data_IF_000529376640
#
_entry.id   IF_000529376640
#
_cell.length_a   1.000
_cell.length_b   1.000
_cell.length_c   1.000
_cell.angle_alpha   90.00
_cell.angle_beta   90.00
_cell.angle_gamma   90.00
#
_symmetry.space_group_name_H-M   'P 1'
#
loop_
_entity.id
_entity.type
_entity.pdbx_description
1 polymer ?
#
# COMPACT_ATOMS: atom_id res chain seq x y z
N UNK A 1 30.04 4.06 10.26
CA UNK A 1 29.02 3.43 9.70
C UNK A 1 29.66 3.39 8.04
N UNK A 2 29.86 2.38 7.40
CA UNK A 2 29.99 2.93 5.64
C UNK A 2 28.70 2.82 5.33
N UNK A 3 28.34 4.01 4.06
CA UNK A 3 26.94 4.33 3.67
C UNK A 3 27.89 4.90 2.05
N UNK A 4 26.63 3.69 0.71
CA UNK A 4 26.78 3.84 -0.02
C UNK A 4 25.97 5.03 -0.90
N UNK A 5 25.23 4.90 -0.03
CA UNK A 5 24.35 6.03 -0.90
C UNK A 5 24.09 7.54 0.17
N UNK A 6 24.19 8.56 -0.79
CA UNK A 6 23.56 9.90 -0.19
C UNK A 6 22.68 10.01 -0.07
N UNK A 7 22.75 11.10 0.86
CA UNK A 7 21.13 12.06 1.68
C UNK A 7 20.15 12.10 -0.11
N UNK A 8 20.97 12.61 -0.61
CA UNK A 8 20.21 13.26 -2.20
C UNK A 8 19.86 12.17 -3.00
N UNK A 9 20.41 10.89 -3.21
CA UNK A 9 20.07 9.56 -3.93
C UNK A 9 19.12 8.94 -2.75
N UNK A 10 19.45 8.82 -2.13
CA UNK A 10 18.11 7.92 -1.01
C UNK A 10 16.93 9.37 -1.58
N UNK A 11 17.23 10.14 -1.04
CA UNK A 11 15.90 11.14 -1.66
C UNK A 11 15.44 11.31 -3.39
N UNK A 12 16.07 11.49 -3.82
CA UNK A 12 15.60 11.17 -5.81
C UNK A 12 15.10 9.90 -5.65
N UNK A 13 15.32 8.57 -5.12
CA UNK A 13 14.83 7.67 -5.25
C UNK A 13 13.21 7.50 -4.51
N UNK A 14 13.51 7.85 -3.11
CA UNK A 14 11.96 7.84 -2.73
C UNK A 14 11.10 9.24 -3.13
N UNK A 15 11.35 10.19 -3.16
CA UNK A 15 10.12 11.19 -3.30
C UNK A 15 9.24 10.90 -5.00
N UNK A 16 9.73 10.67 -6.19
CA UNK A 16 8.72 9.52 -7.03
C UNK A 16 8.00 8.88 -5.97
N UNK A 17 8.28 7.79 -5.00
CA UNK A 17 7.55 7.26 -4.58
C UNK A 17 6.53 7.44 -4.12
N UNK A 18 6.36 8.65 -2.96
CA UNK A 18 5.76 9.85 -1.80
C UNK A 18 4.89 10.21 -2.81
N UNK A 19 5.13 10.79 -3.86
CA UNK A 19 4.43 11.53 -4.98
C UNK A 19 3.27 10.47 -5.38
N UNK A 20 3.52 9.37 -5.64
CA UNK A 20 3.04 8.40 -6.31
C UNK A 20 1.93 7.70 -5.46
N UNK A 21 2.39 7.85 -3.88
CA UNK A 21 1.68 7.42 -2.55
C UNK A 21 0.20 8.39 -2.46
N UNK A 22 0.44 9.72 -2.80
CA UNK A 22 -0.37 10.72 -2.77
C UNK A 22 -0.85 10.73 -3.38
N UNK A 23 -0.74 10.98 -4.81
CA UNK A 23 -1.14 10.55 -5.94
C UNK A 23 -2.39 9.87 -5.65
N UNK A 24 -2.39 8.38 -5.78
CA UNK A 24 -3.27 7.15 -5.56
C UNK A 24 -3.94 7.56 -4.12
N UNK A 25 -3.57 8.37 -3.17
CA UNK A 25 -5.02 8.49 -2.05
C UNK A 25 -5.76 9.77 -3.08
N UNK A 26 -5.13 10.78 -3.93
CA UNK A 26 -5.85 11.55 -4.54
C UNK A 26 -7.37 11.21 -5.25
N UNK A 27 -7.07 9.99 -5.78
CA UNK A 27 -7.67 9.71 -6.64
C UNK A 27 -8.83 9.10 -5.69
N UNK A 28 -8.66 8.37 -4.52
CA UNK A 28 -9.87 7.64 -3.53
C UNK A 28 -10.60 9.05 -3.05
N UNK A 29 -9.77 10.24 -2.89
CA UNK A 29 -10.66 11.37 -2.36
C UNK A 29 -11.55 11.89 -3.87
N UNK A 30 -11.29 12.13 -4.99
CA UNK A 30 -12.06 12.01 -6.44
C UNK A 30 -13.20 11.15 -6.38
N UNK A 31 -12.92 10.26 -6.09
CA UNK A 31 -13.70 9.36 -6.79
C UNK A 31 -15.19 9.40 -5.32
N UNK A 32 -14.44 9.75 -4.21
CA UNK A 32 -15.64 9.59 -3.06
C UNK A 32 -16.63 11.27 -2.88
N UNK A 33 -15.58 12.17 -3.84
CA UNK A 33 -16.26 13.77 -3.75
C UNK A 33 -17.04 13.34 -4.90
N UNK A 34 -16.79 12.79 -6.14
CA UNK A 34 -17.58 12.85 -7.39
C UNK A 34 -19.08 11.99 -6.70
N UNK A 35 -19.12 10.81 -6.22
CA UNK A 35 -20.12 10.30 -5.81
C UNK A 35 -20.85 10.81 -4.70
N UNK A 36 -19.77 10.95 -3.60
CA UNK A 36 -20.96 11.90 -2.50
C UNK A 36 -21.88 13.19 -3.62
N UNK A 37 -21.76 13.54 -4.88
CA UNK A 37 -22.26 14.31 -5.07
C UNK A 37 -24.10 13.52 -5.63
N UNK A 38 -23.43 12.60 -6.28
CA UNK A 38 -24.61 11.91 -7.03
C UNK A 38 -25.53 11.10 -5.68
N UNK A 39 -25.33 10.43 -4.83
CA UNK A 39 -26.18 10.17 -3.64
C UNK A 39 -25.22 9.71 -2.18
N UNK A 40 -26.29 9.68 -1.39
CA UNK A 40 -25.66 8.58 -0.14
C UNK A 40 -25.60 6.81 -0.22
N UNK A 41 -26.42 6.72 -1.08
CA UNK A 41 -26.59 4.76 -1.41
C UNK A 41 -25.07 4.64 -2.46
N UNK A 42 -24.94 5.34 -3.39
CA UNK A 42 -23.53 5.17 -3.98
C UNK A 42 -22.17 5.50 -3.12
N UNK A 43 -22.28 6.60 -2.32
CA UNK A 43 -21.40 6.61 -1.38
C UNK A 43 -21.43 5.50 -0.80
N UNK A 44 -22.10 4.98 -0.35
CA UNK A 44 -21.75 4.03 1.15
C UNK A 44 -21.38 2.76 0.54
N UNK A 45 -21.90 3.07 -0.54
CA UNK A 45 -21.98 1.25 -1.59
C UNK A 45 -20.03 1.15 -1.97
N UNK A 46 -19.77 2.38 -2.50
CA UNK A 46 -18.57 2.47 -3.11
C UNK A 46 -17.84 2.17 -1.91
N UNK A 47 -17.75 2.53 -1.21
CA UNK A 47 -17.06 2.23 0.71
C UNK A 47 -16.88 0.81 0.70
N UNK A 48 -18.31 0.17 1.10
CA UNK A 48 -17.74 -1.55 1.29
C UNK A 48 -17.99 -2.34 -0.55
N UNK A 49 -17.91 -1.71 -1.50
CA UNK A 49 -17.16 -2.19 -2.75
C UNK A 49 -15.64 -2.15 -2.75
N UNK A 50 -15.49 -0.93 -2.04
CA UNK A 50 -14.22 -0.39 -2.05
C UNK A 50 -13.33 -1.74 -1.50
N UNK A 51 -13.59 -1.53 0.19
CA UNK A 51 -12.68 -2.62 0.63
C UNK A 51 -12.82 -4.05 0.13
N UNK A 52 -13.72 -4.68 -0.78
CA UNK A 52 -13.45 -5.98 -1.08
C UNK A 52 -12.43 -5.83 -2.33
N UNK A 53 -12.85 -4.84 -3.15
CA UNK A 53 -11.52 -4.99 -4.15
C UNK A 53 -9.84 -4.75 -3.46
N UNK A 54 -9.93 -3.96 -2.61
CA UNK A 54 -8.82 -3.22 -2.04
C UNK A 54 -7.98 -4.88 -1.35
N UNK A 55 -9.20 -5.52 -0.59
CA UNK A 55 -8.36 -7.26 -0.43
C UNK A 55 -7.96 -7.69 -1.26
N UNK A 56 -8.71 -7.91 -2.63
CA UNK A 56 -7.85 -8.82 -3.58
C UNK A 56 -6.48 -8.07 -4.34
N UNK A 57 -6.95 -6.33 -4.24
CA UNK A 57 -5.52 -6.21 -4.56
C UNK A 57 -4.41 -6.15 -3.94
N UNK A 58 -4.56 -6.41 -2.94
CA UNK A 58 -3.44 -6.04 -1.85
C UNK A 58 -2.72 -7.83 -1.77
N UNK A 59 -3.40 -8.80 -2.63
CA UNK A 59 -2.81 -9.71 -2.71
C UNK A 59 -1.75 -9.86 -4.18
N UNK A 60 -2.22 -9.05 -5.35
CA UNK A 60 -1.18 -8.79 -6.16
C UNK A 60 0.20 -8.42 -5.92
N UNK A 61 -0.48 -6.62 -4.97
CA UNK A 61 0.27 -6.18 -4.36
C UNK A 61 1.70 -6.34 -3.39
N UNK A 62 1.11 -7.62 -2.73
CA UNK A 62 1.88 -8.39 -1.99
C UNK A 62 2.83 -9.59 -2.72
N UNK A 63 2.64 -9.71 -3.91
CA UNK A 63 3.21 -10.30 -5.04
C UNK A 63 4.12 -9.69 -5.59
N UNK A 64 3.93 -8.31 -6.09
CA UNK A 64 4.59 -7.30 -6.62
C UNK A 64 6.35 -6.93 -5.76
N UNK A 65 6.25 -6.64 -4.32
CA UNK A 65 6.60 -6.81 -3.47
C UNK A 65 8.05 -7.84 -3.07
N UNK A 66 7.40 -9.40 -3.46
CA UNK A 66 8.74 -10.35 -3.45
C UNK A 66 9.24 -10.12 -4.84
N UNK A 67 8.16 -9.87 -5.97
CA UNK A 67 9.37 -9.54 -7.52
C UNK A 67 10.20 -8.69 -7.19
N UNK A 68 9.83 -7.41 -6.69
CA UNK A 68 10.66 -6.40 -6.46
C UNK A 68 12.09 -6.32 -6.11
N UNK A 69 11.76 -7.22 -4.77
CA UNK A 69 12.97 -7.98 -3.57
C UNK A 69 14.12 -8.21 -4.92
N UNK A 70 13.43 -9.65 -5.55
CA UNK A 70 14.47 -10.50 -6.49
C UNK A 70 14.94 -9.48 -7.67
N UNK A 71 14.12 -8.63 -8.46
CA UNK A 71 14.45 -7.45 -9.44
C UNK A 71 15.79 -6.55 -8.47
N UNK A 72 15.45 -6.00 -7.05
CA UNK A 72 16.61 -5.33 -6.55
C UNK A 72 17.59 -6.24 -6.48
N UNK A 73 17.64 -7.40 -6.13
CA UNK A 73 18.75 -8.14 -6.40
C UNK A 73 19.68 -8.55 -6.91
N UNK A 74 19.23 -9.06 -8.96
CA UNK A 74 19.41 -8.81 -9.81
C UNK A 74 20.36 -7.71 -10.24
N UNK A 75 19.65 -6.39 -9.96
CA UNK A 75 19.72 -5.27 -10.29
C UNK A 75 21.02 -4.58 -9.84
N UNK A 76 21.47 -5.56 -8.03
CA UNK A 76 22.45 -4.75 -7.20
C UNK A 76 23.59 -5.97 -7.93
N UNK A 77 23.46 -7.02 -8.17
CA UNK A 77 24.71 -7.75 -8.92
C UNK A 77 24.84 -7.74 -10.67
N UNK A 78 24.50 -6.74 -10.68
CA UNK A 78 24.79 -6.04 -12.08
C UNK A 78 23.82 -6.97 -13.27
N UNK A 79 23.31 -8.24 -12.52
CA UNK A 79 22.87 -9.30 -13.16
C UNK A 79 21.76 -8.56 -14.56
N UNK A 80 21.61 -8.07 -15.36
CA UNK A 80 20.80 -7.34 -15.42
C UNK A 80 19.17 -7.96 -16.59
N UNK A 81 20.51 -8.88 -17.23
CA UNK A 81 19.05 -9.57 -18.24
C UNK A 81 18.34 -11.21 -17.65
N UNK A 82 18.43 -11.07 -16.55
CA UNK A 82 17.60 -11.83 -15.57
C UNK A 82 16.19 -10.98 -15.25
N UNK A 83 16.58 -9.53 -15.53
CA UNK A 83 15.04 -8.48 -14.39
C UNK A 83 13.80 -9.21 -15.69
N UNK A 84 14.17 -9.35 -16.43
CA UNK A 84 13.33 -8.92 -17.96
C UNK A 84 12.26 -10.26 -17.55
N UNK A 85 12.75 -11.95 -17.67
CA UNK A 85 12.49 -12.96 -17.35
C UNK A 85 11.40 -13.07 -16.21
N UNK A 86 12.09 -12.41 -14.96
CA UNK A 86 11.44 -12.03 -13.62
C UNK A 86 10.06 -11.22 -13.92
N UNK A 87 10.35 -10.26 -14.36
CA UNK A 87 9.23 -9.25 -14.42
C UNK A 87 8.17 -9.97 -15.86
N UNK A 88 8.30 -10.28 -16.82
CA UNK A 88 7.71 -10.92 -17.41
C UNK A 88 6.79 -12.21 -16.79
N UNK A 89 7.54 -13.11 -16.00
CA UNK A 89 6.78 -14.37 -15.43
C UNK A 89 5.40 -14.25 -14.24
N UNK A 90 6.47 -12.70 -13.90
CA UNK A 90 5.70 -11.90 -12.28
C UNK A 90 4.42 -11.83 -13.30
N UNK A 91 4.60 -10.65 -14.59
CA UNK A 91 3.27 -10.46 -15.16
C UNK A 91 2.32 -11.81 -15.41
N UNK A 92 2.85 -12.58 -15.95
CA UNK A 92 2.31 -13.84 -16.15
C UNK A 92 1.08 -14.78 -14.87
N UNK A 93 1.65 -14.82 -14.21
CA UNK A 93 0.83 -14.85 -12.69
C UNK A 93 0.37 -14.26 -12.44
N UNK A 94 0.51 -12.95 -12.60
CA UNK A 94 -0.05 -12.08 -12.65
C UNK A 94 -1.59 -11.74 -13.03
N UNK A 95 -1.14 -11.95 -13.72
CA UNK A 95 -2.66 -11.93 -15.00
C UNK A 95 -3.40 -13.29 -14.99
N UNK A 96 -2.54 -14.65 -14.67
CA UNK A 96 -3.96 -15.70 -14.60
C UNK A 96 -4.49 -15.64 -12.94
N UNK A 97 -3.80 -15.03 -12.29
CA UNK A 97 -4.36 -14.80 -10.53
C UNK A 97 -5.75 -13.49 -11.19
N UNK A 98 -5.35 -12.62 -12.52
CA UNK A 98 -6.48 -11.66 -12.22
C UNK A 98 -7.52 -12.55 -12.81
N UNK A 99 -7.30 -13.57 -13.77
CA UNK A 99 -8.38 -14.35 -14.51
C UNK A 99 -9.47 -15.07 -13.57
N UNK A 100 -8.40 -15.43 -12.19
CA UNK A 100 -8.95 -16.46 -11.11
C UNK A 100 -10.23 -16.10 -10.54
N UNK A 101 -9.36 -14.33 -9.96
CA UNK A 101 -10.12 -13.13 -8.75
C UNK A 101 -11.34 -12.62 -9.73
N UNK A 102 -10.99 -12.76 -10.86
CA UNK A 102 -12.14 -12.04 -11.99
C UNK A 102 -13.60 -13.02 -11.74
N UNK A 103 -13.04 -14.16 -12.20
CA UNK A 103 -14.39 -15.38 -12.64
C UNK A 103 -14.81 -15.14 -11.03
N UNK A 104 -14.00 -15.85 -9.65
CA UNK A 104 -14.65 -15.67 -8.38
C UNK A 104 -15.43 -14.54 -8.03
N UNK A 105 -14.58 -13.13 -8.28
CA UNK A 105 -15.60 -12.19 -7.96
C UNK A 105 -16.88 -12.15 -9.08
N UNK A 106 -17.15 -12.08 -10.34
CA UNK A 106 -18.22 -12.43 -11.12
C UNK A 106 -19.00 -12.91 -10.17
N UNK A 107 -18.86 -14.78 -9.90
CA UNK A 107 -19.37 -15.52 -9.55
C UNK A 107 -20.22 -15.44 -7.95
N UNK A 108 -19.20 -14.83 -6.93
CA UNK A 108 -19.26 -14.94 -5.87
C UNK A 108 -19.76 -13.64 -5.00
N UNK A 109 -19.18 -12.45 -5.58
CA UNK A 109 -19.66 -11.09 -5.05
C UNK A 109 -21.07 -11.05 -4.81
N UNK A 110 -22.02 -11.62 -5.44
CA UNK A 110 -23.10 -11.07 -5.09
C UNK A 110 -23.74 -12.17 -3.87
N UNK A 111 -23.33 -13.11 -4.19
CA UNK A 111 -23.48 -13.95 -2.38
C UNK A 111 -22.84 -12.99 -1.21
N UNK A 112 -21.51 -12.68 -1.40
CA UNK A 112 -20.57 -12.51 -0.17
C UNK A 112 -21.84 -10.56 0.27
N UNK A 113 -21.94 -10.10 -0.93
CA UNK A 113 -22.63 -9.03 -0.66
C UNK A 113 -24.13 -9.11 -0.13
N UNK A 114 -24.52 -10.22 -0.23
CA UNK A 114 -25.82 -10.13 -0.02
C UNK A 114 -26.10 -10.77 1.77
N UNK A 115 -25.41 -11.35 1.76
CA UNK A 115 -24.91 -11.76 3.05
C UNK A 115 -24.40 -10.68 4.54
N UNK A 116 -23.88 -9.84 3.41
CA UNK A 116 -23.02 -8.47 4.26
C UNK A 116 -23.92 -7.17 4.57
N UNK A 117 -24.78 -7.25 3.24
CA UNK A 117 -25.44 -5.59 3.14
C UNK A 117 -26.68 -5.81 3.12
N UNK A 118 -27.55 -5.14 4.20
CA UNK A 118 -29.08 -5.32 4.77
C UNK A 118 -29.66 -4.31 3.72
N UNK A 119 -29.40 -3.19 3.42
CA UNK A 119 -30.32 -2.89 2.47
C UNK A 119 -30.05 -2.68 0.88
N UNK A 120 -30.87 -3.17 0.56
CA UNK A 120 -31.46 -3.95 -1.22
C UNK A 120 -30.88 -2.42 -1.75
N UNK A 121 -30.78 -1.21 -1.54
CA UNK A 121 -30.27 -0.26 -2.67
C UNK A 121 -28.82 -0.08 -1.92
N UNK A 122 -28.49 -0.20 -1.15
CA UNK A 122 -27.10 -0.02 -1.48
C UNK A 122 -26.29 -1.53 -2.17
N UNK A 123 -26.65 -2.62 -1.67
CA UNK A 123 -26.52 -4.07 -2.47
C UNK A 123 -26.74 -3.70 -3.72
N UNK A 124 -27.51 -3.62 -4.14
CA UNK A 124 -27.64 -3.23 -5.74
C UNK A 124 -26.55 -2.30 -6.13
N UNK A 125 -26.33 -1.13 -5.90
CA UNK A 125 -25.31 -0.16 -5.95
C UNK A 125 -23.47 -0.67 -6.02
N UNK A 126 -23.66 -1.48 -4.41
CA UNK A 126 -22.35 -2.02 -4.27
C UNK A 126 -22.28 -3.07 -6.03
N UNK A 127 -23.38 -4.09 -6.01
CA UNK A 127 -22.83 -5.20 -6.67
C UNK A 127 -22.59 -4.55 -8.41
N UNK A 128 -23.42 -3.55 -8.79
CA UNK A 128 -22.98 -3.20 -9.93
C UNK A 128 -21.65 -2.19 -9.70
N UNK A 129 -20.91 -1.51 -8.68
CA UNK A 129 -19.47 -0.94 -8.42
C UNK A 129 -18.47 -2.18 -8.73
N UNK A 130 -18.69 -3.42 -8.11
CA UNK A 130 -18.09 -4.61 -8.47
C UNK A 130 -18.22 -4.74 -9.53
N UNK A 131 -19.22 -5.53 -10.19
CA UNK A 131 -19.02 -5.60 -11.57
C UNK A 131 -18.24 -5.08 -12.95
N UNK A 132 -18.60 -3.63 -12.50
CA UNK A 132 -17.52 -2.72 -13.65
C UNK A 132 -16.48 -2.86 -13.26
N UNK A 133 -16.31 -3.12 -11.75
CA UNK A 133 -14.86 -2.26 -11.15
C UNK A 133 -13.83 -4.09 -11.17
N UNK A 134 -13.88 -4.98 -10.94
CA UNK A 134 -13.25 -6.00 -11.53
C UNK A 134 -12.48 -6.62 -12.56
N UNK A 135 -13.02 -5.92 -13.74
CA UNK A 135 -12.30 -5.44 -15.20
C UNK A 135 -10.96 -4.89 -14.74
N UNK A 136 -10.74 -3.57 -13.96
CA UNK A 136 -9.80 -3.07 -13.02
C UNK A 136 -8.52 -4.26 -12.91
N UNK A 137 -8.94 -5.33 -12.17
CA UNK A 137 -8.08 -6.07 -12.03
C UNK A 137 -6.66 -6.58 -13.28
N UNK A 138 -7.40 -6.64 -13.90
CA UNK A 138 -6.00 -7.19 -15.29
C UNK A 138 -4.88 -5.94 -15.68
N UNK A 139 -5.81 -4.52 -15.35
CA UNK A 139 -4.78 -3.60 -15.50
C UNK A 139 -3.91 -3.12 -14.05
N UNK A 140 -4.56 -3.09 -12.75
CA UNK A 140 -3.88 -2.92 -11.56
C UNK A 140 -2.97 -3.65 -11.18
N UNK A 141 -3.14 -5.24 -11.71
CA UNK A 141 -2.42 -6.57 -11.69
C UNK A 141 -1.04 -6.11 -12.39
N UNK A 142 -0.69 -5.58 -13.57
CA UNK A 142 0.22 -5.08 -14.29
C UNK A 142 0.71 -4.26 -14.06
N UNK A 143 0.16 -3.21 -13.13
CA UNK A 143 0.73 -1.75 -12.82
C UNK A 143 1.46 -2.07 -12.09
N UNK A 144 1.07 -3.08 -10.74
CA UNK A 144 1.75 -3.05 -9.72
C UNK A 144 3.37 -3.65 -9.76
N UNK A 145 2.93 -4.39 -11.07
CA UNK A 145 4.73 -5.46 -11.58
C UNK A 145 5.36 -4.18 -11.94
N UNK A 146 4.86 -3.78 -12.79
CA UNK A 146 6.02 -2.32 -13.70
C UNK A 146 6.52 -1.30 -12.14
N UNK A 147 5.88 -1.39 -11.03
CA UNK A 147 5.83 -0.48 -9.98
C UNK A 147 7.37 -1.69 -9.09
N UNK A 148 7.19 -3.03 -9.30
CA UNK A 148 8.27 -3.43 -8.82
C UNK A 148 9.44 -3.47 -9.47
N UNK A 149 9.28 -3.44 -10.96
CA UNK A 149 10.33 -2.98 -11.71
C UNK A 149 10.60 -1.77 -11.34
N UNK A 150 10.16 -0.65 -11.43
CA UNK A 150 10.91 0.40 -10.90
C UNK A 150 11.47 0.76 -9.58
N UNK A 151 11.05 0.55 -9.14
CA UNK A 151 11.37 0.88 -7.41
C UNK A 151 12.43 -0.17 -7.11
N UNK A 152 12.81 -1.18 -7.69
CA UNK A 152 13.60 -2.50 -7.82
C UNK A 152 15.01 -2.35 -8.70
N UNK A 153 14.75 -1.54 -9.73
CA UNK A 153 16.20 -0.99 -10.35
C UNK A 153 16.04 0.29 -9.78
N UNK A 154 16.03 1.06 -9.31
CA UNK A 154 15.76 2.25 -8.37
C UNK A 154 15.52 3.79 -9.72
N UNK A 155 14.80 3.10 -10.94
CA UNK A 155 14.37 3.76 -11.55
C UNK A 155 12.63 4.95 -11.32
N UNK A 156 13.01 5.76 -10.25
CA UNK A 156 11.26 5.71 -9.91
C UNK A 156 10.89 7.13 -10.46
N UNK A 157 11.17 7.80 -10.90
CA UNK A 157 11.32 9.03 -11.48
C UNK A 157 9.77 8.98 -12.29
N UNK A 158 9.81 7.62 -13.53
CA UNK A 158 8.66 7.45 -14.15
C UNK A 158 7.18 7.13 -13.27
N UNK A 159 7.49 6.72 -11.72
CA UNK A 159 6.37 5.91 -11.21
C UNK A 159 5.39 7.82 -10.83
N UNK A 160 6.22 9.12 -10.79
CA UNK A 160 5.30 9.85 -10.61
C UNK A 160 4.90 10.75 -12.20
N UNK A 161 5.24 10.50 -13.09
CA UNK A 161 4.11 10.82 -14.35
C UNK A 161 3.57 9.82 -14.82
N UNK A 162 3.41 9.03 -14.33
CA UNK A 162 2.86 7.68 -14.49
C UNK A 162 1.32 7.57 -13.79
N UNK A 163 1.60 8.23 -11.89
CA UNK A 163 0.89 8.79 -11.29
C UNK A 163 -0.11 9.92 -11.63
N UNK A 164 0.38 11.28 -11.93
CA UNK A 164 0.04 12.19 -12.41
C UNK A 164 -0.57 12.03 -13.88
N UNK A 165 -0.56 10.72 -14.63
CA UNK A 165 -1.28 10.90 -16.07
C UNK A 165 -2.89 10.29 -15.47
N UNK A 166 -2.24 9.12 -14.21
CA UNK A 166 -3.47 8.39 -14.21
C UNK A 166 -4.74 8.87 -13.20
N UNK A 167 -4.41 10.27 -12.30
CA UNK A 167 -4.77 10.68 -11.82
C UNK A 167 -5.66 12.07 -12.45
N UNK A 168 -4.86 12.28 -13.52
CA UNK A 168 -5.78 13.10 -14.33
C UNK A 168 -6.87 12.41 -15.46
N UNK A 169 -6.66 10.91 -15.84
CA UNK A 169 -7.24 10.33 -16.74
C UNK A 169 -8.63 9.74 -16.05
N UNK A 170 -8.28 9.51 -14.50
CA UNK A 170 -9.68 8.87 -13.54
C UNK A 170 -10.41 10.41 -13.44
N UNK A 171 -9.98 11.59 -13.23
CA UNK A 171 -10.80 12.44 -13.07
C UNK A 171 -11.26 13.23 -14.08
N UNK A 172 -10.52 13.16 -15.27
CA UNK A 172 -11.85 13.20 -16.42
C UNK A 172 -12.63 11.68 -16.80
N UNK A 173 -12.39 10.52 -16.96
CA UNK A 173 -13.10 9.33 -17.00
C UNK A 173 -14.55 9.49 -16.07
N UNK A 174 -14.56 10.06 -14.91
CA UNK A 174 -15.16 9.64 -13.38
C UNK A 174 -15.93 10.97 -13.61
N UNK A 175 -15.64 11.89 -14.61
CA UNK A 175 -16.67 13.42 -14.78
C UNK A 175 -17.37 12.90 -15.79
N UNK A 176 -17.12 12.56 -16.59
CA UNK A 176 -17.79 12.13 -18.08
C UNK A 176 -18.58 11.17 -17.91
N UNK A 177 -18.58 9.97 -17.29
CA UNK A 177 -19.53 8.50 -17.30
C UNK A 177 -20.24 8.49 -15.88
N UNK A 178 -19.83 9.56 -14.61
CA UNK A 178 -21.03 9.63 -13.29
C UNK A 178 -21.76 10.20 -13.32
N UNK A 179 -21.54 11.54 -14.71
CA UNK A 179 -22.37 13.06 -14.76
C UNK A 179 -22.95 12.99 -16.07
N UNK A 180 -22.58 11.69 -16.72
CA UNK A 180 -23.15 11.56 -18.21
C UNK A 180 -22.55 13.07 -18.88
N UNK A 181 -21.42 13.18 -19.30
CA UNK A 181 -21.58 14.51 -19.69
C UNK A 181 -20.83 14.03 -21.28
N UNK A 182 -20.53 15.32 -22.24
CA UNK A 182 -20.10 14.72 -23.53
C UNK A 182 -21.07 13.85 -24.50
N UNK A 183 -22.44 13.82 -24.43
CA UNK A 183 -23.01 12.70 -24.66
C UNK A 183 -23.20 11.57 -24.57
N UNK A 184 -22.01 11.38 -23.28
CA UNK A 184 -21.97 9.93 -22.35
C UNK A 184 -23.15 10.03 -21.53
N UNK A 185 -23.90 8.45 -21.73
CA UNK A 185 -24.33 8.39 -20.82
C UNK A 185 -24.36 8.10 -19.07
N UNK A 186 -25.35 8.74 -18.42
CA UNK A 186 -25.45 9.18 -16.78
C UNK A 186 -24.92 7.48 -16.07
N UNK A 187 -24.07 7.09 -15.71
CA UNK A 187 -23.74 5.91 -15.21
C UNK A 187 -24.07 5.56 -14.20
N UNK A 188 -23.39 6.87 -13.40
CA UNK A 188 -23.78 6.65 -11.84
C UNK A 188 -22.68 6.10 -10.92
N UNK A 189 -22.45 5.17 -10.14
CA UNK A 189 -21.61 4.90 -9.35
C UNK A 189 -20.95 3.80 -10.86
N UNK A 190 -21.68 2.92 -11.37
CA UNK A 190 -20.62 2.08 -12.77
C UNK A 190 -19.85 3.21 -13.23
N UNK A 191 -20.12 4.05 -13.54
CA UNK A 191 -19.28 5.00 -14.33
C UNK A 191 -18.30 5.34 -13.20
N UNK A 192 -18.10 5.62 -12.10
CA UNK A 192 -17.25 5.30 -11.11
C UNK A 192 -15.77 4.15 -11.26
N UNK A 193 -16.38 3.17 -11.39
CA UNK A 193 -15.67 1.87 -11.14
C UNK A 193 -15.32 1.84 -12.57
N UNK A 194 -15.88 2.07 -13.76
CA UNK A 194 -15.36 2.04 -14.56
C UNK A 194 -14.02 3.00 -15.55
N UNK A 195 -14.40 4.38 -15.29
CA UNK A 195 -13.82 5.17 -14.82
C UNK A 195 -12.51 4.89 -13.76
N UNK A 196 -12.38 4.63 -13.00
CA UNK A 196 -11.25 3.88 -12.39
C UNK A 196 -10.63 2.85 -12.80
N UNK A 197 -10.95 1.69 -13.72
CA UNK A 197 -10.57 0.78 -13.95
C UNK A 197 -9.49 1.25 -16.02
N UNK A 198 -10.63 1.96 -16.52
CA UNK A 198 -10.03 3.00 -17.38
C UNK A 198 -8.86 4.07 -16.98
N UNK A 199 -8.74 4.58 -16.36
CA UNK A 199 -7.45 5.40 -15.53
C UNK A 199 -6.39 3.93 -15.05
N UNK A 200 -6.53 3.06 -14.83
CA UNK A 200 -5.35 1.84 -14.81
C UNK A 200 -4.74 1.38 -15.91
N UNK A 201 -5.56 1.23 -16.76
CA UNK A 201 -5.60 1.20 -18.61
C UNK A 201 -4.94 2.34 -18.83
N UNK A 202 -4.60 3.01 -18.69
CA UNK A 202 -3.96 4.43 -19.23
C UNK A 202 -2.49 4.37 -18.78
N UNK A 203 -2.75 3.75 -17.41
CA UNK A 203 -1.50 3.95 -16.46
C UNK A 203 -0.74 2.59 -17.57
N UNK A 204 -0.98 1.85 -17.41
CA UNK A 204 -0.82 0.62 -18.12
C UNK A 204 0.18 0.49 -19.63
N UNK A 205 -0.79 1.51 -20.01
CA UNK A 205 -0.42 2.06 -21.67
C UNK A 205 0.85 3.23 -21.37
N UNK A 206 0.94 3.92 -20.58
CA UNK A 206 1.94 5.05 -20.25
C UNK A 206 3.04 3.70 -19.63
N UNK A 207 3.17 3.04 -19.08
CA UNK A 207 4.55 1.72 -18.84
C UNK A 207 4.83 1.24 -19.78
N UNK A 208 3.82 1.20 -20.44
CA UNK A 208 4.33 0.32 -21.99
C UNK A 208 5.29 1.29 -22.91
N UNK A 209 4.38 2.42 -23.13
CA UNK A 209 5.09 3.36 -24.00
C UNK A 209 6.12 4.42 -23.07
N UNK A 210 6.34 5.20 -22.33
CA UNK A 210 7.09 6.06 -21.56
C UNK A 210 8.55 5.00 -21.87
N UNK A 211 8.59 4.00 -21.03
CA UNK A 211 10.21 3.51 -20.70
C UNK A 211 11.02 2.99 -21.95
N UNK A 212 10.24 2.02 -23.19
CA UNK A 212 10.99 2.44 -24.08
C UNK A 212 11.06 3.38 -25.38
N UNK A 213 11.10 4.71 -24.55
CA UNK A 213 12.26 5.95 -25.15
C UNK A 213 13.00 6.30 -24.29
N UNK A 214 13.18 6.10 -22.84
CA UNK A 214 13.64 6.55 -21.65
C UNK A 214 14.47 5.40 -21.23
N UNK A 215 14.43 3.96 -21.43
CA UNK A 215 14.71 3.07 -20.77
C UNK A 215 15.42 2.07 -21.54
N UNK A 216 17.18 1.69 -21.68
CA UNK A 216 17.31 0.70 -22.19
C UNK A 216 16.73 -0.74 -21.84
N UNK A 217 15.76 -0.95 -22.70
CA UNK A 217 14.95 -2.50 -22.45
C UNK A 217 15.95 -3.53 -22.60
N UNK A 218 16.87 -3.18 -23.87
CA UNK A 218 17.83 -4.20 -24.03
C UNK A 218 18.79 -4.67 -22.95
N UNK A 219 19.06 -3.81 -21.95
CA UNK A 219 19.86 -4.07 -21.05
C UNK A 219 19.26 -5.04 -19.68
N UNK A 220 18.00 -4.57 -19.89
CA UNK A 220 17.27 -5.79 -18.61
C UNK A 220 16.32 -6.36 -19.12
N UNK A 221 16.43 -7.01 -20.48
CA UNK A 221 16.07 -8.02 -21.40
C UNK A 221 14.12 -7.74 -21.66
N UNK A 222 14.25 -7.00 -21.60
CA UNK A 222 12.54 -6.46 -21.45
C UNK A 222 11.94 -6.61 -23.01
N UNK A 223 12.72 -6.13 -23.98
CA UNK A 223 12.69 -6.37 -25.73
C UNK A 223 11.90 -8.10 -26.12
N UNK A 224 12.26 -8.73 -25.65
CA UNK A 224 12.17 -9.68 -25.56
C UNK A 224 11.10 -10.66 -24.58
N UNK A 225 10.01 -10.88 -25.38
CA UNK A 225 8.87 -12.14 -24.71
C UNK A 225 9.97 -13.22 -23.99
N UNK A 226 10.07 -13.72 -23.11
CA UNK A 226 10.45 -14.98 -22.49
C UNK A 226 8.90 -15.79 -22.93
N UNK A 227 9.13 -16.89 -22.83
CA UNK A 227 8.54 -18.24 -22.87
C UNK A 227 8.50 -18.49 -21.59
N UNK A 228 7.17 -19.12 -21.07
CA UNK A 228 6.99 -19.49 -19.47
C UNK A 228 8.19 -20.64 -19.21
N UNK A 229 8.61 -19.89 -17.97
CA UNK A 229 9.50 -20.57 -17.31
C UNK A 229 9.59 -20.78 -15.96
N UNK A 230 8.69 -22.14 -15.67
CA UNK A 230 8.15 -22.82 -14.36
C UNK A 230 9.75 -22.53 -13.32
N UNK A 231 10.67 -22.35 -13.13
CA UNK A 231 11.75 -22.53 -12.64
C UNK A 231 12.28 -20.86 -12.10
N UNK A 232 12.01 -20.25 -13.17
CA UNK A 232 11.71 -18.59 -12.58
C UNK A 232 10.56 -18.50 -12.01
N UNK A 233 9.53 -19.03 -12.08
CA UNK A 233 8.42 -18.46 -11.05
C UNK A 233 8.54 -19.06 -9.58
N UNK A 234 8.99 -20.45 -9.76
CA UNK A 234 8.87 -21.20 -8.63
C UNK A 234 10.06 -19.96 -7.81
N UNK A 235 11.28 -19.43 -8.24
CA UNK A 235 11.89 -18.36 -7.39
C UNK A 235 10.67 -17.53 -7.07
N UNK A 236 10.23 -16.81 -8.00
CA UNK A 236 9.74 -15.54 -7.65
C UNK A 236 8.43 -15.95 -6.15
N UNK A 237 7.30 -16.83 -6.65
CA UNK A 237 6.94 -17.57 -5.53
C UNK A 237 7.65 -17.86 -4.12
N UNK A 238 8.62 -18.18 -4.36
CA UNK A 238 9.44 -18.75 -2.78
C UNK A 238 9.73 -17.05 -1.91
N UNK A 239 9.31 -16.20 -2.42
CA UNK A 239 9.86 -14.87 -2.08
C UNK A 239 8.17 -14.33 -2.02
N UNK A 240 7.85 -14.35 -2.80
CA UNK A 240 6.63 -13.72 -2.67
C UNK A 240 4.86 -14.33 -2.18
N UNK A 241 5.20 -15.60 -1.83
CA UNK A 241 3.92 -15.97 -1.17
C UNK A 241 3.76 -15.55 0.29
N UNK A 242 4.88 -15.53 0.71
CA UNK A 242 5.02 -14.81 2.22
C UNK A 242 4.55 -13.54 2.18
N UNK A 243 5.32 -12.43 1.57
CA UNK A 243 4.57 -11.08 1.07
C UNK A 243 3.04 -10.97 1.24
N UNK A 244 2.69 -11.85 0.29
CA UNK A 244 1.11 -11.63 0.00
C UNK A 244 0.27 -12.31 1.14
N UNK A 245 1.05 -13.67 1.79
CA UNK A 245 0.01 -13.54 3.25
C UNK A 245 0.28 -12.69 4.03
N UNK A 246 1.37 -11.83 4.05
CA UNK A 246 1.81 -10.83 4.91
C UNK A 246 0.60 -10.05 4.72
N UNK A 247 0.76 -9.44 3.35
CA UNK A 247 -0.61 -8.06 3.37
C UNK A 247 -2.06 -8.27 3.19
N UNK A 248 -2.48 -9.68 3.13
CA UNK A 248 -3.38 -9.86 3.95
C UNK A 248 -3.92 -9.85 4.89
N UNK A 249 -2.91 -10.65 5.88
CA UNK A 249 -3.43 -10.64 7.24
C UNK A 249 -3.02 -9.10 7.97
N UNK A 250 -1.95 -8.73 7.61
CA UNK A 250 -1.55 -6.72 8.49
C UNK A 250 -3.03 -6.39 7.83
N UNK A 251 -3.94 -6.50 6.65
CA UNK A 251 -4.95 -5.55 6.32
C UNK A 251 -5.91 -5.92 6.82
N UNK A 252 -6.37 -7.30 7.07
CA UNK A 252 -7.52 -8.05 8.27
C UNK A 252 -7.47 -7.68 9.58
N UNK A 253 -6.20 -7.46 10.09
CA UNK A 253 -5.65 -7.14 11.24
C UNK A 253 -6.30 -5.80 11.75
N UNK A 254 -5.71 -5.14 10.90
CA UNK A 254 -6.18 -3.46 10.60
C UNK A 254 -7.51 -3.50 11.21
N UNK A 255 -8.52 -3.96 10.15
CA UNK A 255 -10.05 -4.14 9.96
C UNK A 255 -10.54 -4.24 11.23
N UNK A 256 -10.13 -5.40 11.90
CA UNK A 256 -10.32 -6.04 13.12
C UNK A 256 -10.05 -4.93 14.35
N UNK A 257 -9.60 -4.01 14.71
CA UNK A 257 -9.42 -3.25 15.22
C UNK A 257 -10.46 -2.03 15.12
N UNK A 258 -10.86 -1.61 14.13
CA UNK A 258 -11.99 -1.03 13.97
C UNK A 258 -13.00 -1.48 14.58
N UNK A 259 -13.31 -3.31 14.02
CA UNK A 259 -14.47 -3.41 14.42
C UNK A 259 -14.27 -3.56 16.15
N UNK A 260 -13.44 -3.64 16.76
CA UNK A 260 -13.65 -3.74 18.09
C UNK A 260 -13.96 -2.32 18.72
N UNK A 261 -12.83 -1.50 18.12
CA UNK A 261 -13.42 0.31 18.22
C UNK A 261 -15.13 0.36 18.26
N UNK A 262 -15.58 -0.34 17.52
CA UNK A 262 -17.41 0.03 17.40
C UNK A 262 -18.36 -0.54 18.29
N UNK A 263 -17.54 -1.22 18.89
CA UNK A 263 -18.08 -1.90 20.16
C UNK A 263 -18.16 -0.83 21.30
N UNK A 264 -17.11 0.10 21.29
CA UNK A 264 -17.03 1.16 22.42
C UNK A 264 -18.13 2.17 21.83
N UNK A 265 -19.06 1.71 20.66
CA UNK A 265 -20.14 3.23 20.05
C UNK A 265 -19.79 3.90 19.19
N UNK A 266 -20.84 4.39 18.72
CA UNK A 266 -20.47 5.48 17.43
C UNK A 266 -19.80 6.57 17.17
N UNK A 267 -19.61 7.46 18.33
CA UNK A 267 -18.91 8.08 18.85
C UNK A 267 -17.70 7.82 18.74
N UNK A 268 -17.04 6.41 19.20
CA UNK A 268 -16.01 6.25 19.26
C UNK A 268 -15.41 5.82 18.13
N UNK A 269 -15.89 5.39 16.86
CA UNK A 269 -15.90 4.46 15.72
C UNK A 269 -15.57 6.16 14.91
N UNK A 270 -16.14 7.23 15.31
CA UNK A 270 -15.97 8.38 14.38
C UNK A 270 -14.83 9.05 14.57
N UNK A 271 -14.53 9.24 16.05
CA UNK A 271 -13.34 10.02 16.39
C UNK A 271 -11.72 8.96 15.78
N UNK A 272 -12.23 7.21 15.76
CA UNK A 272 -10.91 6.32 15.05
C UNK A 272 -10.74 6.33 13.64
N UNK A 273 -12.17 7.07 12.69
CA UNK A 273 -12.24 7.27 11.53
C UNK A 273 -11.46 8.28 11.14
N UNK A 274 -11.52 9.40 11.78
CA UNK A 274 -11.07 10.86 11.53
C UNK A 274 -9.60 11.22 12.12
N UNK A 275 -9.18 10.40 12.81
CA UNK A 275 -7.89 9.88 13.18
C UNK A 275 -6.78 8.94 11.93
N UNK A 276 -7.64 7.94 11.78
CA UNK A 276 -7.25 7.23 10.45
C UNK A 276 -7.06 7.94 9.28
N UNK A 277 -7.81 8.95 8.97
CA UNK A 277 -7.39 10.04 7.88
C UNK A 277 -6.26 10.56 8.31
N UNK A 278 -6.46 11.25 8.92
CA UNK A 278 -4.94 12.13 9.56
C UNK A 278 -3.73 11.47 9.78
N UNK A 279 -4.17 10.05 9.84
CA UNK A 279 -2.64 9.50 9.87
C UNK A 279 -2.30 8.65 8.61
N UNK A 280 -3.22 8.71 7.52
CA UNK A 280 -2.67 8.69 6.00
C UNK A 280 -1.48 9.77 5.42
N UNK A 281 -1.22 10.85 6.30
CA UNK A 281 -0.69 11.75 5.61
C UNK A 281 1.17 11.13 6.22
N UNK A 282 1.34 10.74 7.38
CA UNK A 282 2.61 10.52 8.19
C UNK A 282 2.96 9.02 7.51
N UNK A 283 1.21 8.31 7.53
CA UNK A 283 2.01 6.99 6.91
C UNK A 283 2.56 6.89 5.67
N UNK A 284 1.76 7.43 4.53
CA UNK A 284 2.71 7.87 3.47
C UNK A 284 3.98 8.37 3.39
N UNK A 285 4.56 9.11 4.19
CA UNK A 285 5.57 9.40 3.60
C UNK A 285 6.72 8.70 4.47
N UNK A 286 6.18 7.38 5.83
CA UNK A 286 7.21 6.87 6.29
C UNK A 286 7.23 5.71 5.32
N UNK A 287 6.16 5.19 4.90
CA UNK A 287 5.92 3.89 3.59
C UNK A 287 7.09 4.38 2.32
N UNK A 288 7.13 5.72 1.64
CA UNK A 288 7.74 6.07 1.00
C UNK A 288 9.72 5.57 1.42
N UNK A 289 9.30 5.81 2.13
CA UNK A 289 11.23 5.51 2.98
C UNK A 289 11.42 4.12 3.05
N UNK A 290 10.70 3.42 3.92
CA UNK A 290 10.60 2.25 4.10
C UNK A 290 10.47 1.23 2.89
N UNK A 291 9.78 1.23 2.24
CA UNK A 291 9.88 0.49 0.65
C UNK A 291 10.98 1.05 -0.02
N UNK A 292 11.57 1.80 -0.07
CA UNK A 292 13.12 2.70 -0.89
C UNK A 292 14.19 1.86 -0.10
N UNK A 293 14.04 1.80 1.10
CA UNK A 293 14.87 0.58 1.93
C UNK A 293 14.83 -0.65 1.88
N UNK A 294 14.11 -0.96 2.34
CA UNK A 294 13.90 -2.50 1.57
C UNK A 294 14.51 -2.62 -0.22
N UNK A 295 13.88 -1.97 -0.78
CA UNK A 295 14.59 -1.90 -2.09
C UNK A 295 16.54 -1.75 -2.32
N UNK A 296 16.74 -0.85 -1.88
CA UNK A 296 18.18 -0.63 -1.79
C UNK A 296 18.91 -1.35 -0.94
N UNK A 297 18.62 -2.15 0.36
CA UNK A 297 19.11 -3.34 1.14
C UNK A 297 19.20 -4.66 0.17
N UNK A 298 17.90 -4.47 -0.49
CA UNK A 298 18.09 -5.83 -1.63
C UNK A 298 19.33 -5.91 -2.57
N UNK A 299 19.64 -4.26 -3.08
CA UNK A 299 20.36 -3.66 -4.80
C UNK A 299 21.95 -4.26 -3.18
N UNK A 300 22.02 -3.83 -2.54
CA UNK A 300 23.57 -3.93 -1.53
C UNK A 300 24.05 -4.76 -1.42
N UNK A 301 23.14 -5.84 -0.74
CA UNK A 301 23.59 -7.45 -0.80
C UNK A 301 23.63 -7.92 -2.33
N UNK A 302 23.06 -7.79 -2.97
CA UNK A 302 23.22 -8.10 -4.50
C UNK A 302 24.93 -7.58 -4.50
N UNK A 303 24.95 -6.34 -4.72
CA UNK A 303 26.12 -5.71 -4.84
C UNK A 303 27.35 -6.87 -4.19
N UNK A 304 27.16 -7.19 -3.18
CA UNK A 304 28.07 -8.05 -1.88
C UNK A 304 28.34 -6.90 -1.03
N UNK A 305 27.95 -5.67 -1.06
CA UNK A 305 27.86 -4.48 0.10
C UNK A 305 26.98 -4.55 1.22
N UNK A 306 27.01 -6.09 1.65
CA UNK A 306 26.04 -6.04 3.16
C UNK A 306 26.71 -5.10 4.38
N UNK A 307 27.80 -4.68 4.57
CA UNK A 307 28.61 -3.71 5.26
C UNK A 307 27.85 -2.12 5.52
N UNK A 308 27.72 -1.87 4.36
CA UNK A 308 26.44 -0.37 3.93
C UNK A 308 25.36 -0.61 4.02
N UNK A 309 24.36 -1.10 4.36
CA UNK A 309 23.00 -2.13 4.66
C UNK A 309 22.46 -0.83 5.82
N UNK A 310 23.38 -1.32 7.53
CA UNK A 310 22.70 -0.61 8.32
C UNK A 310 22.70 0.81 8.43
N UNK A 311 24.30 1.55 7.52
CA UNK A 311 24.30 2.94 7.67
C UNK A 311 22.80 3.02 6.32
N UNK A 312 22.89 2.43 5.52
CA UNK A 312 21.41 3.14 4.54
C UNK A 312 20.32 2.99 5.36
N UNK A 313 20.00 1.80 6.09
CA UNK A 313 18.60 2.10 7.19
C UNK A 313 18.44 3.38 8.10
N UNK A 314 19.84 3.83 8.49
CA UNK A 314 19.72 5.18 9.67
C UNK A 314 19.62 6.00 8.59
N UNK A 315 20.33 6.18 7.84
CA UNK A 315 20.13 7.29 7.23
C UNK A 315 18.37 7.32 6.46
N UNK A 316 17.69 5.91 6.10
CA UNK A 316 16.08 6.48 6.07
C UNK A 316 15.50 7.27 6.82
N UNK A 317 15.84 6.34 8.21
CA UNK A 317 15.17 6.68 9.50
C UNK A 317 15.15 8.36 9.31
N UNK A 318 16.50 8.93 9.61
CA UNK A 318 16.70 9.64 9.81
C UNK A 318 15.87 11.12 9.04
N UNK A 319 16.08 10.34 7.39
CA UNK A 319 14.86 11.35 6.65
C UNK A 319 13.98 11.76 7.19
N UNK A 320 13.22 10.17 7.27
CA UNK A 320 11.98 9.80 7.88
C UNK A 320 11.48 10.90 8.69
N UNK A 321 12.31 10.91 9.70
CA UNK A 321 11.97 11.62 10.79
C UNK A 321 12.17 13.40 10.45
N UNK A 322 13.22 13.24 9.15
CA UNK A 322 13.29 14.97 9.01
C UNK A 322 11.93 15.44 8.26
N UNK A 323 11.24 14.51 7.50
CA UNK A 323 9.50 15.09 7.30
C UNK A 323 8.49 14.80 8.12
N UNK A 324 8.55 13.42 8.96
CA UNK A 324 7.25 13.36 9.44
C UNK A 324 7.30 13.98 10.58
N UNK A 325 8.00 14.24 11.50
CA UNK A 325 8.79 15.39 12.85
C UNK A 325 7.65 16.95 12.83
N UNK A 326 8.06 17.28 11.72
CA UNK A 326 7.14 18.84 11.38
C UNK A 326 5.61 18.80 11.24
N UNK A 327 5.49 17.52 10.70
CA UNK A 327 4.18 17.33 10.44
C UNK A 327 3.47 16.76 11.95
N UNK A 328 4.37 15.78 12.84
CA UNK A 328 3.62 15.53 13.92
C UNK A 328 3.54 16.88 14.73
N UNK A 329 4.80 17.79 14.93
CA UNK A 329 4.54 18.62 15.85
C UNK A 329 3.70 19.67 15.06
N UNK A 330 3.31 20.27 13.94
CA UNK A 330 2.30 20.46 13.57
C UNK A 330 0.84 19.91 14.12
N UNK A 331 0.54 18.79 14.06
CA UNK A 331 -0.75 18.32 14.91
C UNK A 331 -1.19 17.94 16.27
N UNK A 332 0.27 18.08 16.69
CA UNK A 332 0.14 18.41 18.03
C UNK A 332 -0.12 19.93 19.02
N UNK A 333 0.63 21.11 17.82
CA UNK A 333 0.43 22.52 18.04
C UNK A 333 -1.09 23.11 17.68
N UNK A 334 -1.45 22.73 16.60
CA UNK A 334 -3.01 22.83 16.02
C UNK A 334 -3.33 22.07 16.20
N UNK A 335 -4.16 20.77 16.47
CA UNK A 335 -5.38 19.84 16.24
C UNK A 335 -6.14 20.49 15.84
N UNK A 336 -7.42 21.88 16.71
CA UNK A 336 -8.07 21.61 16.03
C UNK A 336 -7.68 21.91 14.59
N UNK A 337 -7.56 22.92 14.18
CA UNK A 337 -6.50 23.54 12.59
C UNK A 337 -7.11 21.93 11.74
N UNK A 338 -6.56 20.92 12.48
CA UNK A 338 -6.00 19.71 11.14
C UNK A 338 -7.83 18.76 11.28
N UNK A 339 -8.23 19.06 12.31
CA UNK A 339 -9.62 18.17 12.69
C UNK A 339 -10.69 18.88 12.16
N UNK A 340 -10.70 20.21 11.67
CA UNK A 340 -11.50 20.88 11.11
C UNK A 340 -12.03 20.34 9.58
N UNK A 341 -11.18 19.84 9.04
CA UNK A 341 -11.20 19.42 7.61
C UNK A 341 -11.82 18.06 7.44
N UNK A 342 -12.12 17.67 8.74
CA UNK A 342 -12.69 16.06 8.76
C UNK A 342 -14.40 16.52 9.60
N UNK A 343 -14.42 17.28 10.44
CA UNK A 343 -15.47 17.69 11.19
C UNK A 343 -15.65 18.95 11.72
N UNK A 344 -16.96 19.66 11.68
CA UNK A 344 -17.57 21.12 11.57
C UNK A 344 -17.98 20.78 13.60
N UNK A 345 -18.33 19.87 14.09
CA UNK A 345 -18.83 19.62 15.16
C UNK A 345 -18.03 19.77 16.48
N UNK A 346 -17.64 20.77 17.42
CA UNK A 346 -16.77 21.34 18.07
C UNK A 346 -16.57 20.17 18.95
N UNK A 347 -17.59 19.55 19.46
CA UNK A 347 -17.53 18.54 20.37
C UNK A 347 -16.66 17.38 20.03
N UNK A 348 -16.57 16.83 18.96
CA UNK A 348 -16.18 15.80 18.23
C UNK A 348 -15.20 16.38 17.82
N UNK A 349 -13.91 17.25 17.37
CA UNK A 349 -13.38 17.43 17.31
C UNK A 349 -12.32 17.64 18.69
N UNK A 350 -12.59 18.45 19.92
CA UNK A 350 -12.47 18.10 21.27
C UNK A 350 -11.94 16.42 21.54
N UNK A 351 -13.02 15.73 21.64
CA UNK A 351 -13.39 14.45 21.84
C UNK A 351 -11.69 13.67 20.87
N UNK A 352 -11.77 14.29 19.93
CA UNK A 352 -10.87 13.64 18.98
C UNK A 352 -9.04 14.22 19.14
N UNK A 353 -9.03 15.13 20.03
CA UNK A 353 -7.32 15.31 20.37
C UNK A 353 -6.82 14.49 21.03
N UNK A 354 -7.27 13.90 21.69
CA UNK A 354 -6.19 12.79 22.78
C UNK A 354 -5.83 11.84 22.11
N UNK A 355 -6.47 11.31 21.78
CA UNK A 355 -6.39 10.45 19.74
C UNK A 355 -5.18 11.07 18.82
N UNK A 356 -4.96 11.85 18.39
CA UNK A 356 -4.46 11.85 18.22
C UNK A 356 -2.87 12.68 18.52
N UNK A 357 -2.52 13.17 19.94
CA UNK A 357 -1.49 12.87 20.31
C UNK A 357 -1.42 11.27 20.42
N UNK A 358 -1.95 10.33 20.56
CA UNK A 358 -1.11 9.18 20.98
C UNK A 358 -0.65 8.70 19.42
N UNK A 359 -1.53 8.79 18.48
CA UNK A 359 -0.92 8.84 16.85
C UNK A 359 0.04 8.93 16.61
N UNK A 360 0.46 10.97 17.19
CA UNK A 360 1.60 11.19 16.86
C UNK A 360 2.63 10.32 17.86
N UNK A 361 2.54 10.18 18.65
CA UNK A 361 3.91 9.38 19.92
C UNK A 361 3.84 7.66 18.91
N UNK A 362 2.95 7.20 18.70
CA UNK A 362 2.96 5.54 17.66
C UNK A 362 3.99 5.92 16.56
N UNK A 363 4.12 7.35 16.15
CA UNK A 363 5.03 7.85 14.50
C UNK A 363 6.44 7.16 14.92
N UNK A 364 6.63 7.78 16.28
CA UNK A 364 8.00 8.09 16.86
C UNK A 364 8.72 6.62 16.49
N UNK A 365 7.60 5.63 16.33
CA UNK A 365 8.29 4.36 16.85
C UNK A 365 7.77 3.88 15.67
N UNK A 366 6.48 3.86 14.79
CA UNK A 366 6.37 3.22 13.66
C UNK A 366 6.97 3.76 12.32
N UNK A 367 7.72 4.70 12.51
CA UNK A 367 8.94 5.29 11.51
C UNK A 367 10.31 4.00 11.23
N UNK A 368 10.75 3.97 12.33
CA UNK A 368 11.74 3.11 12.42
C UNK A 368 11.38 1.67 12.41
N UNK A 369 10.09 1.22 12.78
CA UNK A 369 9.53 0.58 12.91
C UNK A 369 9.75 0.04 11.07
N UNK A 370 8.60 0.55 10.78
CA UNK A 370 8.36 0.40 8.56
C UNK A 370 9.64 -0.09 8.63
N UNK A 371 11.01 0.79 7.88
CA UNK A 371 12.33 0.70 7.73
C UNK A 371 12.35 -0.22 7.98
N UNK A 372 12.80 -0.74 9.18
CA UNK A 372 13.48 -2.20 9.56
C UNK A 372 13.05 -3.30 9.00
N UNK A 373 11.80 -3.37 8.98
CA UNK A 373 10.44 -4.48 8.74
C UNK A 373 10.93 -4.42 7.35
N UNK A 374 10.87 -3.37 6.21
CA UNK A 374 10.75 -3.31 5.32
C UNK A 374 12.52 -3.38 4.38
N UNK A 375 13.32 -3.45 5.40
CA UNK A 375 14.54 -4.02 5.49
C UNK A 375 15.09 -4.91 5.92
N UNK A 376 14.10 -5.98 6.49
CA UNK A 376 14.22 -7.49 6.42
C UNK A 376 13.37 -8.05 5.48
N UNK A 377 12.68 -7.61 5.18
CA UNK A 377 11.75 -8.11 3.82
C UNK A 377 12.83 -8.31 2.42
N UNK A 378 13.65 -6.66 2.58
CA UNK A 378 14.78 -6.77 1.39
C UNK A 378 15.91 -7.61 1.64
N UNK A 379 16.00 -8.21 2.70
CA UNK A 379 16.96 -9.05 2.69
C UNK A 379 16.60 -10.28 1.87
N UNK A 380 15.37 -10.50 1.39
CA UNK A 380 15.15 -11.92 0.36
C UNK A 380 14.27 -13.37 1.37
N UNK A 381 14.97 -12.39 3.30
CA UNK A 381 13.94 -13.29 4.22
C UNK A 381 12.70 -13.00 4.49
N UNK A 382 11.56 -13.16 3.54
CA UNK A 382 10.61 -12.82 3.86
C UNK A 382 9.58 -13.89 3.96
N UNK A 383 9.94 -14.87 4.58
CA UNK A 383 9.55 -15.75 5.49
C UNK A 383 9.44 -15.40 6.95
N UNK A 384 11.03 -15.11 7.42
CA UNK A 384 10.77 -14.82 8.72
C UNK A 384 10.02 -13.27 9.05
N UNK A 385 10.20 -12.86 8.13
CA UNK A 385 9.74 -11.33 8.00
C UNK A 385 8.03 -11.25 8.38
N UNK A 386 7.41 -12.22 7.48
CA UNK A 386 5.74 -12.61 7.96
C UNK A 386 5.90 -13.31 9.44
N UNK A 387 7.06 -14.57 9.66
CA UNK A 387 6.99 -14.88 11.19
C UNK A 387 6.90 -13.53 12.08
N UNK A 388 7.47 -12.93 12.06
CA UNK A 388 7.92 -11.81 12.86
C UNK A 388 6.51 -10.81 12.78
N UNK A 389 6.18 -10.77 11.70
CA UNK A 389 4.88 -10.47 11.49
C UNK A 389 3.32 -10.80 12.15
N UNK A 390 3.29 -12.09 12.40
CA UNK A 390 2.42 -13.21 12.93
C UNK A 390 2.57 -13.09 14.16
N UNK A 391 3.71 -12.64 15.12
CA UNK A 391 4.27 -12.94 16.39
C UNK A 391 3.09 -11.13 16.43
N UNK A 392 3.85 -10.50 16.32
CA UNK A 392 3.33 -8.77 16.44
C UNK A 392 1.50 -8.49 16.83
N UNK A 393 1.16 -9.16 15.05
CA UNK A 393 0.05 -9.20 15.15
C UNK A 393 -0.78 -9.94 15.79
N UNK A 394 -0.65 -10.95 16.35
CA UNK A 394 -0.95 -11.70 17.82
C UNK A 394 -0.65 -10.98 18.87
N UNK A 395 0.35 -10.33 19.24
CA UNK A 395 0.34 -9.24 20.40
C UNK A 395 -0.69 -8.21 20.05
N UNK A 396 -0.67 -7.87 18.99
CA UNK A 396 -1.73 -6.57 18.66
C UNK A 396 -3.01 -7.05 18.88
N UNK A 397 -3.93 -7.66 18.21
CA UNK A 397 -4.93 -8.41 18.39
C UNK A 397 -5.36 -8.73 19.60
N UNK A 398 -4.42 -9.87 20.76
CA UNK A 398 -4.27 -9.51 21.98
C UNK A 398 -4.66 -8.52 22.87
N UNK A 399 -3.85 -7.39 22.54
CA UNK A 399 -3.82 -6.32 23.41
C UNK A 399 -4.88 -5.65 23.15
N UNK A 400 -5.52 -5.39 22.19
CA UNK A 400 -6.84 -4.60 21.13
C UNK A 400 -7.86 -5.21 21.96
N UNK A 401 -8.15 -6.56 21.94
CA UNK A 401 -9.33 -7.26 22.68
C UNK A 401 -9.16 -7.15 23.86
N UNK A 402 -8.10 -7.32 24.96
CA UNK A 402 -8.21 -7.18 26.03
C UNK A 402 -8.69 -5.63 26.64
N UNK A 403 -7.93 -4.73 26.25
CA UNK A 403 -8.07 -3.33 26.20
C UNK A 403 -9.73 -2.62 26.12
N UNK A 404 -9.97 -3.26 24.59
CA UNK A 404 -11.34 -2.59 24.06
C UNK A 404 -12.31 -3.35 24.32
N UNK A 405 -12.18 -4.48 24.35
CA UNK A 405 -13.48 -5.74 24.25
C UNK A 405 -13.86 -5.65 25.43
N UNK A 406 -12.75 -5.92 26.50
CA UNK A 406 -12.91 -6.54 28.07
C UNK A 406 -12.76 -5.19 29.00
N UNK A 407 -11.79 -4.83 29.08
CA UNK A 407 -12.07 -3.65 29.54
C UNK A 407 -12.37 -2.22 29.43
N UNK A 408 -13.25 -2.01 28.18
CA UNK A 408 -13.82 -0.95 27.41
C UNK A 408 -12.99 0.19 27.56
N UNK A 409 -11.34 0.04 27.39
CA UNK A 409 -11.17 1.66 27.54
C UNK A 409 -11.41 2.75 26.51
N UNK A 410 -11.47 3.80 26.48
CA UNK A 410 -11.63 4.92 25.82
C UNK A 410 -10.68 5.12 24.33
N UNK A 411 -11.37 5.62 23.44
CA UNK A 411 -10.86 5.45 21.80
C UNK A 411 -9.20 5.70 21.63
N UNK A 412 -8.94 6.93 22.74
CA UNK A 412 -8.16 7.48 22.82
C UNK A 412 -6.65 6.61 23.16
N UNK A 413 -7.19 5.68 24.36
CA UNK A 413 -6.30 4.25 24.81
C UNK A 413 -6.79 3.25 23.68
N UNK A 414 -7.09 2.59 22.91
CA UNK A 414 -7.01 1.96 21.70
C UNK A 414 -6.23 2.16 20.55
N UNK A 415 -5.74 3.73 20.72
CA UNK A 415 -4.71 4.00 19.62
C UNK A 415 -3.37 3.65 20.09
N UNK A 416 -3.42 3.12 21.38
CA UNK A 416 -1.61 2.83 21.69
C UNK A 416 -1.62 1.56 20.88
N UNK A 417 -2.59 0.72 20.80
CA UNK A 417 -2.00 -0.67 20.30
C UNK A 417 -1.25 -0.28 18.96
N UNK A 418 -1.45 1.04 18.48
CA UNK A 418 -0.32 0.92 17.24
C UNK A 418 0.96 1.44 18.01
N UNK A 419 1.11 2.14 18.53
CA UNK A 419 2.78 2.01 19.71
C UNK A 419 3.22 0.54 20.16
N UNK A 420 1.64 -0.14 20.43
CA UNK A 420 2.82 -1.67 21.07
C UNK A 420 3.25 -2.52 19.23
N UNK A 421 2.21 -2.23 18.22
CA UNK A 421 3.04 -2.82 17.05
C UNK A 421 3.61 -1.95 17.02
N UNK A 422 4.36 -0.85 16.49
CA UNK A 422 5.64 -0.21 16.44
C UNK A 422 6.63 -0.94 17.21
N UNK A 423 6.93 -0.79 18.44
CA UNK A 423 7.46 -1.85 19.81
C UNK A 423 8.02 -2.81 19.12
N UNK A 424 6.92 -3.39 18.94
CA UNK A 424 7.03 -5.13 19.24
C UNK A 424 7.78 -5.08 17.68
N UNK A 425 7.56 -4.36 16.59
CA UNK A 425 7.78 -4.81 15.29
C UNK A 425 9.63 -4.13 14.87
N UNK A 426 9.68 -3.03 15.80
CA UNK A 426 11.25 -2.47 15.70
C UNK A 426 11.94 -3.32 16.89
N UNK A 427 11.67 -3.95 18.22
CA UNK A 427 12.17 -4.92 18.95
C UNK A 427 12.53 -5.86 17.90
N UNK A 428 12.38 -6.80 17.05
CA UNK A 428 12.52 -8.15 16.43
C UNK A 428 13.20 -7.82 15.27
N UNK A 429 12.59 -6.76 14.29
CA UNK A 429 13.50 -6.61 13.12
C UNK A 429 14.78 -6.20 13.67
N UNK A 430 14.77 -5.18 14.63
CA UNK A 430 16.30 -4.82 14.60
C UNK A 430 17.35 -5.88 15.28
N UNK A 431 16.47 -6.47 16.08
CA UNK A 431 17.22 -7.74 16.54
C UNK A 431 17.50 -9.05 15.65
N UNK A 432 16.80 -9.22 14.79
CA UNK A 432 17.15 -10.10 13.39
C UNK A 432 18.56 -9.54 12.73
N UNK A 433 18.36 -7.87 12.36
CA UNK A 433 19.09 -7.20 11.87
C UNK A 433 20.57 -7.01 12.20
N UNK A 434 20.61 -7.53 13.42
CA UNK A 434 22.03 -7.44 14.34
C UNK A 434 22.40 -8.79 14.38
N UNK A 435 21.54 -9.79 14.25
CA UNK A 435 22.30 -11.16 15.08
C UNK A 435 21.74 -12.12 13.82
N UNK A 436 20.90 -11.76 12.86
CA UNK A 436 20.43 -12.51 12.12
C UNK A 436 21.74 -13.23 10.87
N UNK A 437 21.66 -14.15 10.12
CA UNK A 437 22.52 -14.85 9.59
C UNK A 437 21.75 -14.07 7.92
N UNK A 438 21.12 -13.21 7.64
CA UNK A 438 20.77 -12.24 6.37
C UNK A 438 21.91 -12.08 5.12
N UNK A 439 23.18 -11.73 6.11
CA UNK A 439 24.11 -11.60 4.75
C UNK A 439 24.60 -12.34 3.89
N UNK A 440 24.47 -13.80 4.51
CA UNK A 440 24.73 -14.94 3.80
C UNK A 440 23.34 -15.64 2.33
N UNK A 441 22.18 -15.24 2.66
CA UNK A 441 21.15 -15.35 2.27
C UNK A 441 21.09 -15.15 0.42
N UNK A 442 21.04 -16.66 -0.38
CA UNK A 442 21.01 -16.67 -1.96
C UNK A 442 19.25 -16.81 -1.72
N UNK A 443 19.18 -15.85 -2.89
CA UNK A 443 17.40 -15.53 -3.12
C UNK A 443 17.42 -15.77 -5.36
#
# INVERSE_FOLDING_TARGET
MKTKYSYKQIWTISYPILISLIMEQMIGMTDTAFLGRVGEIELGASAIAGVYYLAIFMMAFGFSIGAQILIARRNGEGNYKEIGPIFYQGIYFLLAMAVILFTFSIVFSPYILKNIISSPHIYDAAESYIHWRVYGFFFSFIMVMFRAFFVGTTQTKTLTLNSIVMVLSNVVFNYILIFGKFGFPQLGIAGAAIGSSLAEMVSVIFFIIYPWKRIDCRKYALNILPKFQGKTLKRILNVSVWTMIQNFVSLSTWFMFFLFVEHLGERSLAIANIIRNVSGIPFMIAMAFASTCGSLVSNLIGAGEQDCVRGTIRQHIRIGYIFVLPILIFFCLFPDLILRIYTDMPDLRAASVPSLWVLCSAYLVLVPANVYFQSVSGTGNTRTALAMELCVLAIYVTYSAYFIMYLRMDVAFAWTTECVYGIFTLMFCYWYMKKGNWQKKKI
#
